data_IF_211439292186
#
_entry.id   IF_211439292186
#
_cell.length_a   1.000
_cell.length_b   1.000
_cell.length_c   1.000
_cell.angle_alpha   90.00
_cell.angle_beta   90.00
_cell.angle_gamma   90.00
#
_symmetry.space_group_name_H-M   'P 1'
#
loop_
_entity.id
_entity.type
_entity.pdbx_description
1 polymer ?
#
# COMPACT_ATOMS: atom_id res chain seq x y z
N UNK A 1 6.33 0.16 -22.95
CA UNK A 1 7.47 1.00 -21.93
C UNK A 1 8.84 0.72 -22.84
N UNK A 2 9.45 1.62 -23.19
CA UNK A 2 10.19 2.34 -24.26
C UNK A 2 11.31 3.18 -23.87
N UNK A 3 12.24 3.11 -24.57
CA UNK A 3 13.49 3.96 -24.44
C UNK A 3 14.42 3.79 -22.96
N UNK A 4 15.38 4.71 -22.37
CA UNK A 4 15.80 4.36 -21.26
C UNK A 4 15.28 3.69 -20.38
N UNK A 5 14.12 3.77 -19.50
CA UNK A 5 13.74 3.13 -18.41
C UNK A 5 13.55 1.19 -18.81
N UNK A 6 12.91 1.21 -20.02
CA UNK A 6 13.09 -0.10 -20.51
C UNK A 6 14.79 -0.74 -20.13
N UNK A 7 15.31 -0.62 -20.53
CA UNK A 7 16.97 -0.75 -20.30
C UNK A 7 17.30 -0.68 -18.65
N UNK A 8 17.01 0.52 -18.22
CA UNK A 8 17.12 0.75 -16.83
C UNK A 8 16.44 -0.36 -15.96
N UNK A 9 15.18 -0.82 -16.08
CA UNK A 9 14.33 -1.80 -15.52
C UNK A 9 14.39 -3.03 -15.78
N UNK A 10 15.44 -3.40 -17.07
CA UNK A 10 15.89 -4.92 -17.40
C UNK A 10 16.94 -5.08 -17.41
N UNK A 11 17.78 -4.34 -16.48
CA UNK A 11 18.92 -4.22 -16.11
C UNK A 11 18.94 -3.81 -14.26
N UNK A 12 17.81 -4.11 -13.44
CA UNK A 12 18.28 -3.39 -11.69
C UNK A 12 19.80 -4.11 -11.65
N UNK A 13 20.30 -4.71 -11.73
CA UNK A 13 21.95 -4.93 -11.15
C UNK A 13 22.62 -3.79 -11.48
N UNK A 14 23.01 -3.57 -12.67
CA UNK A 14 24.00 -2.21 -12.73
C UNK A 14 22.94 -0.44 -12.26
N UNK A 15 21.54 -0.87 -12.82
CA UNK A 15 20.79 0.58 -12.58
C UNK A 15 20.04 0.46 -11.30
N UNK A 16 19.83 -0.21 -10.37
CA UNK A 16 18.99 -0.66 -9.20
C UNK A 16 19.17 0.62 -8.09
N UNK A 17 20.29 1.06 -7.84
CA UNK A 17 20.15 2.42 -7.15
C UNK A 17 20.39 3.66 -7.99
N UNK A 18 20.21 3.92 -8.84
CA UNK A 18 19.54 5.04 -9.56
C UNK A 18 18.28 4.66 -9.78
N UNK A 19 17.25 3.88 -9.50
CA UNK A 19 16.18 3.62 -9.90
C UNK A 19 15.03 3.56 -8.67
N UNK A 20 16.13 3.32 -7.72
CA UNK A 20 15.82 2.88 -6.09
C UNK A 20 15.76 4.84 -5.52
N UNK A 21 16.52 5.63 -6.19
CA UNK A 21 16.68 7.20 -5.61
C UNK A 21 15.67 7.77 -6.30
N UNK A 22 15.46 6.85 -7.67
CA UNK A 22 14.04 7.83 -8.12
C UNK A 22 12.89 7.67 -7.98
N UNK A 23 12.82 6.14 -7.63
CA UNK A 23 11.03 5.76 -6.36
C UNK A 23 11.40 6.72 -5.30
N UNK A 24 12.17 6.81 -4.47
CA UNK A 24 12.57 7.35 -3.17
C UNK A 24 11.58 9.40 -3.25
N UNK A 25 12.42 9.62 -4.37
CA UNK A 25 11.77 10.67 -4.66
C UNK A 25 10.53 11.37 -4.69
N UNK A 26 9.31 10.35 -4.47
CA UNK A 26 7.67 10.59 -4.61
C UNK A 26 7.06 9.84 -3.40
N UNK A 27 6.63 10.41 -2.57
CA UNK A 27 5.99 9.93 -1.42
C UNK A 27 5.17 8.17 -1.28
N UNK A 28 4.20 8.78 -2.64
CA UNK A 28 3.92 7.10 -3.28
C UNK A 28 4.61 6.16 -3.68
N UNK A 29 5.47 6.06 -4.25
CA UNK A 29 6.37 5.28 -4.81
C UNK A 29 7.83 5.26 -3.39
N UNK A 30 8.09 5.76 -2.71
CA UNK A 30 8.62 5.46 -1.45
C UNK A 30 8.17 4.93 -0.61
N UNK A 31 6.49 4.50 -0.37
CA UNK A 31 5.70 3.96 0.32
C UNK A 31 6.04 2.66 -0.05
N UNK A 32 6.38 2.50 -1.81
CA UNK A 32 5.90 0.72 -1.91
C UNK A 32 7.59 0.44 -1.44
N UNK A 33 8.42 0.98 -1.16
CA UNK A 33 9.78 0.65 -0.85
C UNK A 33 10.25 0.10 0.60
N UNK A 34 9.64 0.36 1.46
CA UNK A 34 9.61 0.06 2.76
C UNK A 34 8.17 0.17 4.01
N UNK A 35 8.55 0.13 5.23
CA UNK A 35 7.37 0.35 5.61
C UNK A 35 7.43 1.69 6.32
N UNK A 36 6.39 2.33 6.49
CA UNK A 36 5.87 4.19 6.27
C UNK A 36 5.96 4.25 7.65
N UNK A 37 5.85 5.19 8.05
CA UNK A 37 5.77 6.13 9.65
C UNK A 37 5.32 7.04 9.66
N UNK A 38 4.09 7.36 10.48
CA UNK A 38 3.20 8.84 10.38
C UNK A 38 3.04 9.03 12.23
N UNK A 39 3.73 9.66 12.86
CA UNK A 39 3.13 10.41 13.90
C UNK A 39 2.20 11.72 13.62
N UNK A 40 0.75 10.51 14.24
CA UNK A 40 -0.25 11.02 14.34
C UNK A 40 -0.76 11.98 15.29
N UNK A 41 -0.94 11.89 16.55
CA UNK A 41 -1.10 12.07 17.26
C UNK A 41 -0.21 12.40 18.52
N UNK A 42 -0.16 13.78 19.42
CA UNK A 42 0.92 13.85 20.52
C UNK A 42 0.25 14.48 21.91
N UNK A 43 -0.18 14.05 22.87
CA UNK A 43 -0.34 15.02 24.13
C UNK A 43 0.63 14.41 24.94
N UNK A 44 0.39 15.80 25.52
CA UNK A 44 1.27 16.19 26.68
C UNK A 44 0.89 17.40 27.48
N UNK A 45 1.15 17.68 28.75
CA UNK A 45 0.65 18.82 29.62
C UNK A 45 -0.79 18.73 29.34
N UNK A 46 -1.13 19.73 30.34
CA UNK A 46 -2.42 20.48 30.48
C UNK A 46 -2.71 21.86 30.55
N UNK A 47 -1.07 23.02 31.12
CA UNK A 47 -1.16 23.87 31.48
C UNK A 47 0.20 24.63 30.92
N UNK A 48 -0.24 26.19 30.36
CA UNK A 48 1.34 26.58 30.09
C UNK A 48 2.67 26.96 30.38
N UNK A 49 2.28 26.78 31.92
CA UNK A 49 3.01 26.70 32.97
C UNK A 49 3.70 25.49 33.98
N UNK A 50 3.57 24.65 33.48
CA UNK A 50 3.22 23.45 34.54
C UNK A 50 4.34 22.16 33.55
N UNK A 51 5.41 21.79 33.73
CA UNK A 51 6.18 20.52 32.70
C UNK A 51 5.43 19.10 33.00
N UNK A 52 5.06 18.55 31.66
CA UNK A 52 4.57 17.75 32.12
C UNK A 52 5.02 16.14 32.73
N UNK A 53 4.03 15.52 33.60
CA UNK A 53 4.77 14.51 34.11
C UNK A 53 4.46 13.21 33.50
N UNK A 54 3.71 13.45 32.04
CA UNK A 54 3.37 12.14 31.29
C UNK A 54 3.12 13.02 30.19
N UNK A 55 3.83 12.14 28.81
CA UNK A 55 3.56 12.44 27.42
C UNK A 55 3.44 11.05 26.96
N UNK A 56 2.14 11.09 25.75
CA UNK A 56 2.36 10.28 24.92
C UNK A 56 1.92 10.43 23.44
N UNK A 57 2.10 9.50 22.76
CA UNK A 57 2.30 9.73 20.92
C UNK A 57 1.80 8.13 20.19
N UNK A 58 0.94 8.60 19.63
CA UNK A 58 0.59 7.75 18.75
C UNK A 58 1.17 8.09 17.16
N UNK A 59 2.00 6.70 16.74
CA UNK A 59 2.45 6.51 15.83
C UNK A 59 1.83 5.12 14.96
N UNK A 60 1.36 5.96 13.53
CA UNK A 60 0.48 4.83 12.92
C UNK A 60 2.18 4.43 11.76
N UNK A 61 1.77 2.74 11.25
CA UNK A 61 2.42 2.37 10.29
C UNK A 61 1.83 1.77 9.41
N UNK A 62 2.21 1.97 8.15
CA UNK A 62 1.83 0.74 7.08
C UNK A 62 3.12 0.05 6.83
N UNK A 63 2.53 -1.18 7.36
CA UNK A 63 3.59 -2.33 7.21
C UNK A 63 3.82 -2.66 5.64
N UNK A 64 5.40 -2.54 5.30
CA UNK A 64 5.82 -3.58 3.98
C UNK A 64 5.84 -5.13 4.08
N UNK A 65 5.44 -6.10 2.77
CA UNK A 65 4.52 -7.22 3.03
C UNK A 65 6.43 -8.12 3.35
N UNK A 66 6.15 -8.89 4.48
CA UNK A 66 7.96 -9.12 5.42
C UNK A 66 7.75 -8.63 6.69
N UNK A 67 7.53 -7.62 6.61
CA UNK A 67 7.61 -6.68 7.99
C UNK A 67 6.68 -7.28 8.93
N UNK A 68 6.76 -7.21 10.66
CA UNK A 68 5.47 -7.35 11.72
C UNK A 68 5.37 -6.62 12.55
N UNK A 69 4.43 -6.87 13.14
CA UNK A 69 4.10 -5.89 14.49
C UNK A 69 5.15 -5.78 15.40
N UNK A 70 5.78 -6.82 15.61
CA UNK A 70 6.82 -7.18 17.05
C UNK A 70 7.79 -6.56 16.00
N UNK A 71 8.30 -6.73 15.05
CA UNK A 71 9.29 -5.93 14.55
C UNK A 71 9.71 -4.56 14.87
N UNK A 72 8.36 -4.09 14.11
CA UNK A 72 8.15 -2.80 14.41
C UNK A 72 8.24 -2.09 15.66
N UNK A 73 7.21 -3.31 16.71
CA UNK A 73 7.48 -2.74 18.35
C UNK A 73 8.85 -2.28 18.61
N UNK A 74 9.53 -3.79 18.24
CA UNK A 74 11.19 -3.40 18.35
C UNK A 74 11.85 -2.55 18.34
N UNK A 75 11.79 -2.09 16.67
CA UNK A 75 12.62 -1.04 16.61
C UNK A 75 12.41 0.51 17.12
N UNK A 76 11.13 0.54 17.34
CA UNK A 76 10.56 1.60 17.97
C UNK A 76 11.17 1.54 19.40
N UNK A 77 11.50 -0.08 19.92
CA UNK A 77 11.68 0.46 21.67
C UNK A 77 13.43 0.73 21.52
N UNK A 78 14.19 0.36 20.28
CA UNK A 78 15.44 0.86 20.37
C UNK A 78 15.59 1.69 19.97
N UNK A 79 14.41 3.10 19.30
CA UNK A 79 14.75 4.14 18.66
C UNK A 79 14.62 5.19 20.05
N UNK A 80 13.32 4.37 21.20
CA UNK A 80 12.85 5.25 21.92
C UNK A 80 14.28 5.08 23.47
N UNK A 81 14.64 3.92 23.41
CA UNK A 81 15.80 3.70 24.34
C UNK A 81 17.04 3.97 23.90
N UNK A 82 17.19 4.63 22.64
CA UNK A 82 18.80 5.73 22.47
C UNK A 82 18.56 6.93 22.30
N UNK A 83 17.17 7.79 22.42
CA UNK A 83 16.88 8.80 22.35
C UNK A 83 16.83 9.32 23.90
N UNK A 84 16.16 8.62 24.41
CA UNK A 84 15.65 8.47 26.35
C UNK A 84 16.44 7.47 26.87
N UNK A 85 17.90 7.27 27.37
CA UNK A 85 17.60 6.21 27.77
C UNK A 85 17.77 5.86 29.47
N UNK A 86 17.52 7.31 30.08
CA UNK A 86 17.29 7.50 31.62
C UNK A 86 15.23 6.95 32.20
N UNK A 87 14.58 7.47 30.11
CA UNK A 87 13.61 7.71 30.96
C UNK A 87 12.80 6.30 31.24
N UNK A 88 11.20 6.17 31.86
CA UNK A 88 10.46 5.08 31.68
C UNK A 88 9.95 5.07 30.35
N UNK A 89 9.15 4.38 29.58
CA UNK A 89 8.42 4.10 28.93
C UNK A 89 7.93 3.02 28.37
N UNK A 90 6.31 2.94 28.08
CA UNK A 90 5.57 1.67 27.62
C UNK A 90 5.83 1.81 26.18
N UNK A 91 4.80 0.48 25.44
CA UNK A 91 5.09 0.70 23.76
C UNK A 91 4.35 -0.50 23.74
N UNK A 92 2.79 -0.55 22.53
CA UNK A 92 2.13 -1.25 23.17
C UNK A 92 1.65 -0.99 21.42
N UNK A 93 0.99 -2.17 20.74
CA UNK A 93 0.40 -2.09 19.79
C UNK A 93 -1.59 -1.21 19.84
N UNK A 94 -1.63 -0.64 19.28
CA UNK A 94 -3.24 -0.21 19.56
C UNK A 94 -4.36 -1.39 19.25
N UNK A 95 -5.18 -1.76 19.81
CA UNK A 95 -6.22 -2.44 19.25
C UNK A 95 -6.67 -2.23 17.78
N UNK A 96 -6.77 -3.19 17.35
CA UNK A 96 -7.01 -3.15 15.86
C UNK A 96 -5.92 -3.05 14.74
N UNK A 97 -5.04 -2.52 15.45
CA UNK A 97 -3.18 -2.88 14.50
C UNK A 97 -3.42 -4.80 14.10
N UNK A 98 -3.03 -4.96 12.75
CA UNK A 98 -3.15 -5.68 11.78
C UNK A 98 -1.81 -5.61 11.20
N UNK A 99 -1.17 -7.34 10.96
CA UNK A 99 -0.19 -7.93 9.85
C UNK A 99 -0.06 -7.21 8.91
N UNK A 100 0.53 -7.11 8.18
CA UNK A 100 0.92 -7.14 6.69
C UNK A 100 -0.09 -7.90 5.93
N UNK A 101 -0.48 -7.57 4.68
CA UNK A 101 -1.10 -8.40 3.85
C UNK A 101 -0.21 -9.49 3.50
N UNK A 102 -0.78 -10.76 2.52
CA UNK A 102 0.08 -11.73 2.15
C UNK A 102 0.16 -11.24 0.81
N UNK A 103 1.43 -11.50 0.17
CA UNK A 103 1.38 -10.97 -1.27
C UNK A 103 1.15 -11.62 -2.30
N UNK A 104 -0.08 -12.04 -3.03
CA UNK A 104 -0.90 -12.68 -3.97
C UNK A 104 -0.12 -13.34 -4.72
N UNK A 105 -0.18 -14.35 -5.47
CA UNK A 105 1.02 -14.63 -6.27
C UNK A 105 0.78 -14.31 -7.92
N UNK A 106 1.65 -14.28 -8.68
CA UNK A 106 1.40 -13.86 -9.88
C UNK A 106 1.47 -14.56 -11.41
N UNK A 107 1.43 -15.93 -10.55
CA UNK A 107 1.75 -17.34 -11.71
C UNK A 107 0.52 -17.80 -11.33
N UNK A 108 -0.64 -17.51 -10.82
CA UNK A 108 -1.95 -18.39 -10.81
C UNK A 108 -2.63 -18.29 -11.77
N UNK A 109 -3.62 -19.26 -11.88
CA UNK A 109 -5.13 -18.94 -12.86
C UNK A 109 -5.54 -17.64 -13.06
N UNK A 110 -6.15 -17.21 -11.39
CA UNK A 110 -7.13 -16.29 -11.07
C UNK A 110 -6.06 -14.71 -11.78
N UNK A 111 -5.05 -14.71 -11.47
CA UNK A 111 -3.93 -13.57 -12.00
C UNK A 111 -4.00 -13.64 -13.43
N UNK A 112 -4.00 -14.57 -13.92
CA UNK A 112 -3.74 -14.68 -15.69
C UNK A 112 -5.18 -14.05 -16.14
N UNK A 113 -6.32 -14.52 -15.43
CA UNK A 113 -7.55 -14.28 -15.78
C UNK A 113 -7.55 -12.64 -15.68
N UNK A 114 -7.83 -12.27 -14.56
CA UNK A 114 -7.45 -10.75 -13.90
C UNK A 114 -6.74 -10.16 -15.09
N UNK A 115 -5.35 -10.06 -15.79
CA UNK A 115 -4.68 -9.67 -16.52
C UNK A 115 -4.82 -9.86 -17.84
N UNK A 116 -5.51 -10.87 -18.34
CA UNK A 116 -6.24 -11.19 -19.89
C UNK A 116 -7.30 -9.67 -19.44
N UNK A 117 -8.03 -9.94 -18.64
CA UNK A 117 -9.15 -8.99 -18.89
C UNK A 117 -9.15 -7.41 -18.81
N UNK A 118 -8.02 -7.01 -17.69
CA UNK A 118 -7.42 -5.73 -17.98
C UNK A 118 -6.84 -5.48 -19.65
N UNK A 119 -6.41 -6.20 -19.93
CA UNK A 119 -5.94 -5.80 -21.46
C UNK A 119 -6.90 -6.20 -22.86
N UNK A 120 -8.13 -6.84 -21.98
CA UNK A 120 -8.92 -6.57 -23.51
C UNK A 120 -9.95 -5.15 -23.59
N UNK A 121 -10.27 -4.70 -21.88
CA UNK A 121 -10.73 -3.31 -21.64
C UNK A 121 -10.22 -2.02 -21.72
N UNK A 122 -8.64 -2.55 -21.68
CA UNK A 122 -7.61 -1.45 -21.67
C UNK A 122 -6.77 -1.49 -22.46
N UNK A 123 -6.75 -1.95 -23.63
CA UNK A 123 -5.90 -2.26 -24.26
C UNK A 123 -4.10 -1.43 -24.64
N UNK A 124 -4.58 -0.14 -23.87
CA UNK A 124 -3.61 0.75 -23.90
C UNK A 124 -2.87 1.01 -22.63
N UNK A 125 -3.31 0.22 -21.25
CA UNK A 125 -2.61 -0.23 -20.56
C UNK A 125 -1.40 -0.82 -20.24
N UNK A 126 -0.25 -0.66 -19.70
CA UNK A 126 0.61 -2.20 -19.06
C UNK A 126 0.22 -2.41 -18.06
N UNK A 127 0.35 -3.68 -18.16
CA UNK A 127 0.27 -4.44 -16.91
C UNK A 127 0.94 -5.08 -16.34
N UNK A 128 1.47 -4.38 -15.04
CA UNK A 128 2.16 -5.33 -13.90
C UNK A 128 1.69 -5.15 -12.46
N UNK A 129 2.39 -6.00 -11.91
CA UNK A 129 2.12 -6.77 -10.23
C UNK A 129 2.39 -4.87 -9.56
N UNK A 130 2.12 -4.55 -8.56
CA UNK A 130 2.43 -3.51 -7.56
C UNK A 130 1.53 -3.73 -6.64
N UNK A 131 1.84 -3.24 -5.23
CA UNK A 131 1.79 -3.51 -4.15
C UNK A 131 1.01 -2.08 -3.53
N UNK A 132 -0.55 -2.61 -2.73
CA UNK A 132 -1.24 -1.69 -2.43
C UNK A 132 -1.09 -0.87 -1.47
N UNK A 133 -0.19 0.22 -0.92
CA UNK A 133 -0.18 0.88 0.27
C UNK A 133 -1.10 0.86 0.97
N UNK A 134 -2.30 1.19 0.68
CA UNK A 134 -3.68 1.45 1.41
C UNK A 134 -3.80 0.31 1.81
N UNK A 135 -5.19 0.85 3.28
CA UNK A 135 -5.83 -0.75 3.32
C UNK A 135 -7.13 -0.86 2.87
N UNK A 136 -7.89 -1.98 2.87
CA UNK A 136 -9.03 -2.22 2.51
C UNK A 136 -9.83 -3.51 2.45
N UNK A 137 -11.22 -3.59 2.66
CA UNK A 137 -11.86 -4.32 2.84
C UNK A 137 -11.37 -6.02 2.47
N UNK A 138 -10.79 -6.09 1.57
CA UNK A 138 -9.79 -7.19 1.63
C UNK A 138 -8.94 -8.09 2.57
N UNK A 139 -8.58 -7.48 3.40
CA UNK A 139 -8.09 -7.91 5.07
C UNK A 139 -9.11 -9.24 5.67
N UNK A 140 -10.24 -8.89 5.01
CA UNK A 140 -11.58 -9.80 5.81
C UNK A 140 -11.31 -11.25 4.82
N UNK A 141 -11.10 -11.11 3.78
CA UNK A 141 -10.87 -12.24 2.86
C UNK A 141 -9.67 -13.38 2.79
N UNK A 142 -8.61 -12.51 3.88
CA UNK A 142 -7.43 -13.13 4.24
C UNK A 142 -6.79 -14.57 4.55
N UNK A 143 -7.92 -14.97 5.53
CA UNK A 143 -8.48 -16.50 5.90
C UNK A 143 -8.79 -17.37 4.76
N UNK A 144 -9.64 -16.83 4.04
CA UNK A 144 -10.11 -17.73 3.06
C UNK A 144 -9.59 -18.09 1.64
N UNK A 145 -8.67 -16.84 1.54
CA UNK A 145 -8.47 -17.07 0.04
C UNK A 145 -6.55 -16.55 0.20
N UNK A 146 -6.09 -17.12 -0.70
CA UNK A 146 -4.58 -16.16 -1.07
C UNK A 146 -4.45 -15.68 -2.24
N UNK A 147 -5.45 -16.14 -3.03
CA UNK A 147 -5.31 -14.88 -4.56
C UNK A 147 -5.91 -13.73 -4.03
N UNK A 148 -5.62 -12.54 -3.64
CA UNK A 148 -6.34 -11.70 -3.29
C UNK A 148 -5.62 -10.18 -3.82
N UNK A 149 -6.41 -9.84 -5.39
CA UNK A 149 -6.08 -8.66 -6.01
C UNK A 149 -6.62 -7.63 -5.86
N UNK A 150 -5.46 -6.51 -5.32
CA UNK A 150 -6.60 -5.34 -5.29
C UNK A 150 -6.74 -4.30 -6.26
N UNK A 151 -7.15 -4.39 -7.46
CA UNK A 151 -7.50 -3.61 -8.55
C UNK A 151 -8.85 -3.30 -8.90
N UNK A 152 -8.54 -1.74 -8.77
CA UNK A 152 -9.95 -1.18 -9.98
C UNK A 152 -10.12 -0.71 -10.98
N UNK A 153 -10.58 -1.12 -11.74
CA UNK A 153 -10.97 -0.53 -13.41
C UNK A 153 -10.82 0.99 -13.52
N UNK A 154 -10.32 2.14 -12.59
CA UNK A 154 -10.50 2.97 -12.72
C UNK A 154 -9.12 3.98 -13.40
N UNK A 155 -9.27 4.68 -14.12
CA UNK A 155 -7.96 5.92 -15.08
C UNK A 155 -8.36 6.92 -13.88
N UNK A 156 -6.99 7.12 -13.22
CA UNK A 156 -6.71 7.87 -12.61
C UNK A 156 -5.80 8.85 -12.97
N UNK A 157 -5.28 9.80 -12.57
CA UNK A 157 -4.03 10.73 -12.97
C UNK A 157 -3.63 11.10 -11.19
N UNK A 158 -2.31 11.90 -11.31
CA UNK A 158 -2.39 12.38 -9.93
C UNK A 158 -2.73 13.35 -9.30
N UNK A 159 -3.73 14.14 -10.79
CA UNK A 159 -4.41 15.30 -10.10
C UNK A 159 -5.84 14.60 -9.32
N UNK A 160 -6.67 13.15 -9.99
CA UNK A 160 -7.33 12.66 -9.26
C UNK A 160 -7.39 11.84 -8.04
N UNK A 161 -6.02 11.34 -7.89
CA UNK A 161 -5.37 10.44 -6.87
C UNK A 161 -5.48 11.62 -5.57
N UNK A 162 -5.57 13.24 -5.98
CA UNK A 162 -5.25 14.01 -4.95
C UNK A 162 -7.56 14.29 -4.05
N UNK A 163 -7.64 13.94 -5.00
CA UNK A 163 -9.61 14.09 -4.60
C UNK A 163 -10.01 12.55 -3.80
N UNK A 164 -8.99 11.57 -3.46
CA UNK A 164 -9.83 10.23 -3.25
C UNK A 164 -10.16 10.13 -1.69
N UNK A 165 -11.18 10.06 -1.00
CA UNK A 165 -11.89 10.57 -0.15
C UNK A 165 -12.15 12.21 0.11
N UNK A 166 -12.20 12.98 -0.51
CA UNK A 166 -11.69 14.60 -0.56
C UNK A 166 -12.67 14.89 -1.40
N UNK A 167 -12.27 16.42 -1.26
CA UNK A 167 -13.29 17.31 -2.18
C UNK A 167 -13.53 16.96 -3.26
N UNK A 168 -14.66 16.88 -4.50
CA UNK A 168 -15.00 16.72 -5.51
C UNK A 168 -14.42 15.32 -5.99
N UNK A 169 -14.48 13.96 -5.43
CA UNK A 169 -14.09 12.98 -5.95
C UNK A 169 -15.08 12.81 -6.93
N UNK A 170 -14.32 12.25 -8.03
CA UNK A 170 -15.41 11.72 -9.45
C UNK A 170 -14.76 10.96 -10.15
N UNK A 171 -15.80 10.45 -10.57
CA UNK A 171 -15.29 9.17 -12.00
C UNK A 171 -15.84 9.65 -13.36
N UNK A 172 -15.39 9.73 -14.44
CA UNK A 172 -15.51 10.01 -15.88
C UNK A 172 -16.75 8.92 -16.38
N UNK A 173 -17.85 9.18 -17.10
CA UNK A 173 -18.55 8.31 -17.58
C UNK A 173 -17.93 7.07 -18.35
N UNK A 174 -17.33 7.64 -19.12
CA UNK A 174 -16.80 6.99 -20.05
C UNK A 174 -16.12 5.68 -19.48
N UNK A 175 -15.18 6.04 -18.06
CA UNK A 175 -14.44 5.32 -17.39
C UNK A 175 -15.37 3.70 -16.54
N UNK A 176 -16.69 4.81 -16.18
CA UNK A 176 -17.65 3.67 -15.68
C UNK A 176 -18.24 2.64 -16.63
N UNK A 177 -18.28 3.43 -17.55
CA UNK A 177 -18.67 1.71 -18.09
C UNK A 177 -17.76 1.30 -18.69
N UNK A 178 -16.13 1.20 -18.93
CA UNK A 178 -15.29 0.75 -18.83
C UNK A 178 -15.46 -0.34 -17.73
N UNK A 179 -15.53 -0.04 -16.94
CA UNK A 179 -15.67 -0.56 -15.32
C UNK A 179 -16.51 -1.35 -15.31
N UNK A 180 -17.49 -1.41 -15.77
CA UNK A 180 -18.90 -2.77 -16.12
C UNK A 180 -18.63 -3.40 -16.93
N UNK A 181 -18.00 -3.16 -18.70
CA UNK A 181 -17.14 -4.08 -19.01
C UNK A 181 -16.53 -5.01 -18.53
N UNK A 182 -15.23 -4.24 -17.54
CA UNK A 182 -14.43 -4.78 -16.77
C UNK A 182 -14.98 -6.35 -16.13
N UNK A 183 -15.94 -6.00 -15.44
CA UNK A 183 -16.53 -6.91 -14.53
C UNK A 183 -17.87 -7.62 -14.90
N UNK A 184 -18.38 -7.26 -16.43
CA UNK A 184 -18.96 -8.49 -16.93
C UNK A 184 -17.87 -9.29 -17.19
N UNK A 185 -17.03 -9.37 -17.86
CA UNK A 185 -16.08 -10.00 -18.47
C UNK A 185 -15.02 -10.69 -17.35
N UNK A 186 -14.52 -10.14 -16.36
CA UNK A 186 -13.86 -10.72 -15.36
C UNK A 186 -14.54 -12.02 -14.11
N UNK A 187 -15.61 -11.68 -14.05
CA UNK A 187 -16.86 -12.26 -13.32
C UNK A 187 -17.26 -14.00 -13.70
N UNK A 188 -17.62 -13.94 -15.18
CA UNK A 188 -18.08 -15.85 -15.84
C UNK A 188 -16.37 -16.13 -16.21
N UNK A 189 -15.03 -15.49 -15.95
CA UNK A 189 -13.81 -16.16 -16.20
C UNK A 189 -13.98 -17.21 -14.98
N UNK A 190 -13.98 -16.20 -13.94
CA UNK A 190 -13.20 -16.77 -12.46
C UNK A 190 -14.11 -17.96 -12.17
N UNK A 191 -15.50 -17.61 -12.39
CA UNK A 191 -16.48 -18.24 -11.86
C UNK A 191 -16.30 -19.89 -12.79
N UNK A 192 -16.12 -19.89 -13.78
CA UNK A 192 -15.82 -21.01 -14.09
C UNK A 192 -14.54 -22.15 -14.42
N UNK A 193 -13.79 -21.16 -13.94
CA UNK A 193 -12.54 -21.78 -12.81
C UNK A 193 -12.22 -22.25 -11.76
N UNK A 194 -13.75 -22.16 -11.29
CA UNK A 194 -13.62 -22.64 -9.70
C UNK A 194 -14.63 -23.81 -9.58
N UNK A 195 -15.30 -24.93 -11.01
CA UNK A 195 -15.19 -26.23 -11.19
C UNK A 195 -14.09 -26.96 -11.47
#
# INVERSE_FOLDING_TARGET
>A
MGGFSRVALSNLWLFGPLVQKQLEGAASTNALLRTTTALTIVNAGNKENVLPGRAEATVNFRLLPGDTKDGVLQHMRGQVSQAAPQDRFELFALPGAVEASKVAPTDSAQYRALNQTIREVFPDALVAPGLMVGGTDSIHYGAISDHIYKFSPIRANGEDLKRFHGTNERLAVKNYAEAIRFYHRLIPQVAKGAQ
#
